data_IF_378068094825
#
_entry.id   IF_378068094825
#
_cell.length_a   1.000
_cell.length_b   1.000
_cell.length_c   1.000
_cell.angle_alpha   90.00
_cell.angle_beta   90.00
_cell.angle_gamma   90.00
#
_symmetry.space_group_name_H-M   'P 1'
#
loop_
_entity.id
_entity.type
_entity.pdbx_description
1 polymer ?
#
# COMPACT_ATOMS: atom_id res chain seq x y z
N UNK A 1 -21.72 5.52 -15.12
CA UNK A 1 -20.42 4.65 -15.59
C UNK A 1 -19.48 4.60 -14.09
N UNK A 2 -19.18 3.41 -14.38
CA UNK A 2 -17.76 3.08 -13.65
C UNK A 2 -16.58 4.01 -13.18
N UNK A 3 -16.49 3.38 -12.31
CA UNK A 3 -15.08 4.23 -11.69
C UNK A 3 -13.97 3.47 -12.00
N UNK A 4 -12.65 3.62 -12.33
CA UNK A 4 -11.82 2.57 -12.22
C UNK A 4 -10.78 2.66 -11.01
N UNK A 5 -10.52 1.49 -10.52
CA UNK A 5 -9.80 1.18 -9.52
C UNK A 5 -8.44 0.98 -9.70
N UNK A 6 -7.67 1.19 -8.42
CA UNK A 6 -6.41 0.76 -8.62
C UNK A 6 -5.72 0.20 -7.57
N UNK A 7 -5.22 -0.65 -7.48
CA UNK A 7 -4.51 -1.61 -6.40
C UNK A 7 -2.87 -1.53 -6.78
N UNK A 8 -2.09 -1.04 -5.80
CA UNK A 8 -0.86 -1.15 -5.62
C UNK A 8 -0.21 -1.72 -4.31
N UNK A 9 0.82 -2.28 -5.12
CA UNK A 9 1.64 -3.42 -4.23
C UNK A 9 2.79 -2.04 -3.35
N UNK A 10 2.19 -2.08 -2.18
CA UNK A 10 2.97 -0.73 -1.44
C UNK A 10 3.74 -1.44 -0.34
N UNK A 11 5.16 -1.15 -0.56
CA UNK A 11 5.99 -1.47 0.50
C UNK A 11 6.61 -0.33 1.62
N UNK A 12 6.24 0.87 1.42
CA UNK A 12 6.99 1.75 2.13
C UNK A 12 7.93 2.58 1.63
N UNK A 13 8.61 1.30 0.28
CA UNK A 13 9.74 2.00 -0.07
C UNK A 13 9.57 3.17 -1.25
N UNK A 14 10.60 3.89 -1.75
CA UNK A 14 10.59 5.21 -2.33
C UNK A 14 9.96 4.34 -3.74
N UNK A 15 10.43 4.23 -4.19
CA UNK A 15 9.62 3.70 -5.35
C UNK A 15 8.30 3.55 -4.68
N UNK A 16 7.81 2.28 -4.60
CA UNK A 16 6.63 1.97 -3.79
C UNK A 16 5.55 3.54 -3.62
N UNK A 17 6.08 4.19 -2.85
CA UNK A 17 5.70 5.61 -2.61
C UNK A 17 5.31 6.62 -4.00
N UNK A 18 6.15 6.63 -4.81
CA UNK A 18 6.19 7.15 -6.42
C UNK A 18 5.21 6.82 -6.81
N UNK A 19 4.70 4.91 -7.02
CA UNK A 19 3.72 4.31 -7.72
C UNK A 19 2.58 4.93 -6.81
N UNK A 20 2.20 4.85 -5.78
CA UNK A 20 1.59 5.00 -4.92
C UNK A 20 0.95 6.78 -5.44
N UNK A 21 1.67 7.52 -5.55
CA UNK A 21 1.33 9.00 -5.38
C UNK A 21 0.58 9.03 -7.09
N UNK A 22 1.19 8.26 -7.96
CA UNK A 22 1.30 8.20 -9.17
C UNK A 22 -0.29 7.97 -9.35
N UNK A 23 -0.41 6.30 -9.21
CA UNK A 23 -2.18 6.18 -8.82
C UNK A 23 -2.51 7.06 -8.41
N UNK A 24 -2.55 7.30 -7.25
CA UNK A 24 -3.58 8.59 -6.65
C UNK A 24 -3.81 9.82 -7.30
N UNK A 25 -2.96 10.19 -8.68
CA UNK A 25 -3.42 11.67 -9.04
C UNK A 25 -3.89 11.06 -10.46
N UNK A 26 -4.23 9.66 -10.67
CA UNK A 26 -4.95 9.26 -12.02
C UNK A 26 -5.86 8.92 -11.60
N UNK A 27 -6.08 8.25 -10.43
CA UNK A 27 -7.82 7.30 -10.52
C UNK A 27 -8.53 8.11 -9.12
N UNK A 28 -7.72 9.04 -8.27
CA UNK A 28 -8.00 9.73 -7.19
C UNK A 28 -8.00 8.23 -6.19
N UNK A 29 -7.89 9.29 -5.11
CA UNK A 29 -7.60 8.73 -3.68
C UNK A 29 -8.61 7.81 -2.89
N UNK A 30 -9.90 8.03 -3.38
CA UNK A 30 -11.00 7.34 -3.41
C UNK A 30 -11.05 5.22 -4.26
N UNK A 31 -10.00 5.59 -4.86
CA UNK A 31 -10.33 4.33 -6.11
C UNK A 31 -9.19 3.69 -5.82
N UNK A 32 -8.36 4.50 -5.10
CA UNK A 32 -6.44 3.73 -4.71
C UNK A 32 -7.15 2.77 -3.76
N UNK A 33 -6.53 1.64 -3.80
CA UNK A 33 -6.36 0.62 -2.57
C UNK A 33 -4.58 0.08 -2.64
N UNK A 34 -4.11 -0.23 -1.32
CA UNK A 34 -2.74 -0.04 -1.14
C UNK A 34 -2.94 -2.22 -0.88
N UNK A 35 -2.23 -2.76 -1.04
CA UNK A 35 -1.77 -4.59 -0.17
C UNK A 35 -0.32 -4.51 0.24
N UNK A 36 0.37 -4.30 1.51
CA UNK A 36 1.30 -4.56 1.82
C UNK A 36 1.26 -6.14 2.28
N UNK A 37 2.24 -6.86 1.76
CA UNK A 37 2.86 -7.91 2.31
C UNK A 37 3.25 -8.07 3.52
N UNK A 38 3.20 -8.97 4.14
CA UNK A 38 4.56 -9.00 5.82
C UNK A 38 5.15 -10.70 5.88
N UNK A 39 6.16 -10.72 5.57
CA UNK A 39 6.71 -12.16 5.84
C UNK A 39 7.35 -12.10 7.32
N UNK A 40 7.18 -13.23 7.98
CA UNK A 40 7.59 -13.34 9.18
C UNK A 40 8.40 -12.44 9.81
N UNK A 41 9.79 -12.65 9.29
CA UNK A 41 10.56 -11.73 9.76
C UNK A 41 11.33 -10.23 9.06
N UNK A 42 10.24 -10.08 8.63
CA UNK A 42 10.58 -8.56 7.84
C UNK A 42 10.71 -7.57 8.97
N UNK A 43 11.12 -6.55 9.33
CA UNK A 43 11.75 -5.47 10.04
C UNK A 43 10.01 -5.06 10.09
N UNK A 44 9.63 -4.58 11.81
CA UNK A 44 8.50 -4.33 11.89
C UNK A 44 8.26 -2.75 11.46
N UNK A 45 9.35 -1.71 11.61
CA UNK A 45 10.01 -0.31 10.91
C UNK A 45 9.60 -0.38 9.64
N UNK A 46 9.45 -1.12 8.72
CA UNK A 46 9.22 -0.90 7.22
C UNK A 46 7.98 -0.93 7.47
N UNK A 47 7.11 -1.84 8.31
CA UNK A 47 5.48 -2.13 8.12
C UNK A 47 5.17 -1.06 8.48
N UNK A 48 5.75 -0.41 9.89
CA UNK A 48 5.20 0.78 10.37
C UNK A 48 5.05 2.14 9.22
N UNK A 49 6.20 2.15 8.68
CA UNK A 49 6.61 3.20 7.73
C UNK A 49 5.58 3.05 6.56
N UNK A 50 5.14 2.05 5.93
CA UNK A 50 4.05 1.89 4.95
C UNK A 50 2.75 1.99 5.61
N UNK A 51 2.22 1.59 6.96
CA UNK A 51 1.10 2.09 7.30
C UNK A 51 0.54 3.83 7.66
N UNK A 52 2.19 4.39 8.16
CA UNK A 52 1.88 5.89 7.95
C UNK A 52 1.85 6.71 6.69
N UNK A 53 2.57 5.87 5.82
CA UNK A 53 2.59 7.06 4.65
C UNK A 53 0.95 6.67 4.09
N UNK A 54 0.47 5.29 4.12
CA UNK A 54 -1.23 5.16 3.34
C UNK A 54 -1.48 6.33 4.32
N UNK A 55 -1.37 6.13 5.35
CA UNK A 55 -2.34 6.85 6.16
C UNK A 55 -2.62 8.71 5.76
N UNK A 56 -1.33 8.79 5.79
CA UNK A 56 -0.93 10.10 5.42
C UNK A 56 -1.59 10.32 4.31
N UNK A 57 -1.59 9.55 3.29
CA UNK A 57 -1.77 9.62 1.55
C UNK A 57 -3.74 9.22 1.88
N UNK A 58 -4.41 9.32 2.87
CA UNK A 58 -5.76 8.69 2.94
C UNK A 58 -6.04 7.80 1.84
N UNK A 59 -5.48 6.81 1.43
CA UNK A 59 -5.63 5.77 0.97
C UNK A 59 -5.53 3.91 1.62
N UNK A 60 -6.99 3.44 1.42
CA UNK A 60 -6.82 2.01 2.00
C UNK A 60 -5.85 0.84 1.66
N UNK A 61 -5.23 0.45 2.90
CA UNK A 61 -4.63 -0.68 3.21
C UNK A 61 -4.77 -1.83 3.47
N UNK A 62 -4.61 -2.66 3.17
CA UNK A 62 -4.37 -4.13 3.43
C UNK A 62 -3.05 -4.65 3.95
N UNK A 63 -3.03 -5.03 4.88
CA UNK A 63 -1.84 -5.81 5.36
C UNK A 63 -1.87 -7.39 5.39
N UNK A 64 -1.42 -8.17 4.23
CA UNK A 64 -1.45 -9.32 4.41
C UNK A 64 -0.32 -10.25 5.04
N UNK A 65 -0.39 -11.19 5.80
CA UNK A 65 0.80 -11.72 6.42
C UNK A 65 1.05 -13.36 5.80
N UNK A 66 1.98 -13.45 5.35
CA UNK A 66 2.56 -14.86 4.63
C UNK A 66 3.15 -15.50 5.25
N UNK A 67 3.08 -14.97 6.57
CA UNK A 67 4.16 -16.16 7.77
C UNK A 67 3.61 -17.70 7.53
N UNK A 68 2.52 -17.56 7.65
CA UNK A 68 1.57 -19.19 7.93
C UNK A 68 1.94 -19.55 6.43
N UNK A 69 2.50 -19.68 5.18
CA UNK A 69 2.10 -20.28 4.25
C UNK A 69 3.83 -20.91 4.04
N UNK A 70 4.36 -20.98 5.09
CA UNK A 70 5.72 -22.07 5.09
C UNK A 70 5.31 -23.05 4.38
#
# INVERSE_FOLDING_TARGET
MEKQQALVIFSGGQDSTTCLIQAIQTYGRENVQTITFQYGQRHAIELERARWIAQDLGVKQTVLDLSLMQ
#
